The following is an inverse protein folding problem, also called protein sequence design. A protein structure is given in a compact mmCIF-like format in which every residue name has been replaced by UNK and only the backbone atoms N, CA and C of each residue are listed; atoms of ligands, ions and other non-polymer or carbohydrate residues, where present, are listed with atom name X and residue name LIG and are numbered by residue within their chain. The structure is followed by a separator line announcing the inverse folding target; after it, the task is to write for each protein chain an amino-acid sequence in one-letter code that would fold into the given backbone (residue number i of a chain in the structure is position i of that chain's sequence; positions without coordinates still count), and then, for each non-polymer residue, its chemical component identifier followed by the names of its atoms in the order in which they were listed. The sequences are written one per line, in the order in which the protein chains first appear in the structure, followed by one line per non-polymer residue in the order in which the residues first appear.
data_IF_787134353883
#
_entry.id   IF_787134353883
#
_cell.length_a   1.000
_cell.length_b   1.000
_cell.length_c   1.000
_cell.angle_alpha   90.00
_cell.angle_beta   90.00
_cell.angle_gamma   90.00
#
_symmetry.space_group_name_H-M   'P 1'
#
loop_
_entity.id
_entity.type
_entity.pdbx_description
1 polymer ?
#
# COMPACT_ATOMS: atom_id res chain seq x y z
N UNK A 1 3.86 3.88 44.47
CA UNK A 1 3.92 3.87 43.15
C UNK A 1 4.28 5.03 41.86
N UNK A 2 5.06 5.45 41.27
CA UNK A 2 5.64 6.61 40.64
C UNK A 2 4.76 7.38 39.72
N UNK A 3 3.83 8.33 39.65
CA UNK A 3 2.77 8.75 38.61
C UNK A 3 3.12 9.20 37.40
N UNK A 4 4.71 9.27 37.19
CA UNK A 4 5.08 9.44 36.19
C UNK A 4 5.88 7.93 35.28
N UNK A 5 5.98 7.07 35.75
CA UNK A 5 6.49 5.56 35.62
C UNK A 5 4.68 5.18 34.83
N UNK A 6 3.70 5.30 35.43
CA UNK A 6 2.22 5.17 35.24
C UNK A 6 1.97 6.09 33.68
N UNK A 7 2.08 7.35 33.34
CA UNK A 7 1.98 7.75 32.39
C UNK A 7 2.82 7.42 31.22
N UNK A 8 4.01 7.08 31.40
CA UNK A 8 5.11 6.72 30.22
C UNK A 8 4.57 4.86 30.04
N UNK A 9 3.89 4.15 30.83
CA UNK A 9 2.96 2.75 30.43
C UNK A 9 2.09 3.22 29.79
N UNK A 10 0.99 4.00 30.44
CA UNK A 10 -0.13 4.38 29.68
C UNK A 10 0.10 4.52 27.85
N UNK A 11 1.19 5.58 28.00
CA UNK A 11 1.54 6.19 26.87
C UNK A 11 1.88 4.76 25.41
N UNK A 12 3.41 4.45 26.19
CA UNK A 12 3.54 3.08 25.29
C UNK A 12 2.73 2.21 24.84
N UNK A 13 1.31 2.16 25.78
CA UNK A 13 0.59 0.68 25.79
C UNK A 13 -0.29 1.08 24.39
N UNK A 14 -0.79 2.58 24.25
CA UNK A 14 -1.17 2.76 23.35
C UNK A 14 -0.68 3.32 22.25
N UNK A 15 0.55 3.38 22.15
CA UNK A 15 1.34 3.31 20.52
C UNK A 15 2.03 2.08 20.01
N UNK A 16 1.92 1.09 21.03
CA UNK A 16 1.67 -0.34 20.85
C UNK A 16 0.90 -0.85 20.28
N UNK A 17 -0.64 -0.77 20.62
CA UNK A 17 -1.80 -0.89 20.14
C UNK A 17 -2.41 0.13 19.37
N UNK A 18 -2.03 0.93 18.77
CA UNK A 18 -1.80 1.78 16.77
C UNK A 18 -1.21 0.89 16.19
N UNK A 19 0.45 0.90 16.52
CA UNK A 19 1.13 0.07 15.54
C UNK A 19 0.49 -1.18 15.58
N UNK A 20 -0.05 -2.30 16.93
CA UNK A 20 -0.70 -3.02 16.06
C UNK A 20 -2.00 -3.72 15.69
N UNK A 21 -3.08 -2.34 15.61
CA UNK A 21 -3.86 -2.00 14.56
C UNK A 21 -3.50 -1.92 13.41
N UNK A 22 -2.95 -1.61 13.38
CA UNK A 22 -1.96 -1.09 11.91
C UNK A 22 -1.92 -1.69 11.18
N UNK A 23 -0.86 -2.70 11.70
CA UNK A 23 -0.16 -4.32 11.39
C UNK A 23 -1.29 -5.35 11.28
N UNK A 24 -2.01 -5.94 12.12
CA UNK A 24 -3.27 -6.52 11.99
C UNK A 24 -4.56 -6.95 11.16
N UNK A 25 -4.44 -5.20 10.70
CA UNK A 25 -5.35 -4.80 9.38
C UNK A 25 -4.41 -4.48 8.13
N UNK A 26 -3.47 -4.79 8.04
CA UNK A 26 -2.70 -4.82 6.76
C UNK A 26 -2.90 -5.56 6.14
N UNK A 27 -3.59 -5.01 4.76
CA UNK A 27 -3.89 -6.09 3.72
C UNK A 27 -2.46 -6.41 2.88
N UNK A 28 -2.22 -7.62 2.77
CA UNK A 28 -0.96 -7.84 2.07
C UNK A 28 -0.91 -7.76 0.49
N UNK A 29 0.02 -7.01 -0.22
CA UNK A 29 0.37 -6.34 -1.61
C UNK A 29 0.02 -7.31 -2.61
N UNK A 30 0.65 -9.31 -2.03
CA UNK A 30 0.14 -9.66 -2.92
C UNK A 30 -0.50 -10.68 -3.02
N UNK A 31 -1.94 -9.95 -2.23
CA UNK A 31 -3.15 -10.77 -2.33
C UNK A 31 -4.19 -10.16 -3.74
N UNK A 32 -3.77 -8.91 -4.59
CA UNK A 32 -4.18 -8.13 -5.52
C UNK A 32 -3.23 -8.89 -6.66
N UNK A 33 -1.96 -9.31 -6.75
CA UNK A 33 -1.34 -10.03 -8.06
C UNK A 33 -2.45 -11.40 -9.00
N UNK A 34 -3.33 -11.93 -8.53
CA UNK A 34 -4.26 -12.65 -9.22
C UNK A 34 -4.95 -11.82 -10.28
N UNK A 35 -5.60 -10.89 -9.44
CA UNK A 35 -7.19 -10.45 -9.65
C UNK A 35 -7.16 -9.31 -10.26
N UNK A 36 -6.20 -8.27 -9.27
CA UNK A 36 -6.12 -6.82 -9.78
C UNK A 36 -5.09 -6.36 -10.43
N UNK A 37 -4.22 -7.29 -10.83
CA UNK A 37 -3.09 -6.79 -11.48
C UNK A 37 -2.83 -7.80 -13.58
N UNK A 38 -2.86 -6.48 -13.95
CA UNK A 38 -2.97 -7.24 -15.55
C UNK A 38 -1.08 -6.73 -15.77
N UNK A 39 -0.74 -7.21 -17.33
CA UNK A 39 0.07 -7.54 -18.21
C UNK A 39 0.00 -6.66 -19.22
N UNK A 40 0.66 -5.36 -19.37
CA UNK A 40 -0.17 -4.13 -21.05
C UNK A 40 1.48 -4.33 -21.60
N UNK A 41 1.20 -4.59 -22.78
CA UNK A 41 2.10 -4.51 -23.74
C UNK A 41 2.44 -2.67 -24.22
N UNK A 42 3.22 -2.48 -23.76
CA UNK A 42 4.14 -1.02 -24.48
C UNK A 42 5.06 -1.20 -24.81
N UNK A 43 5.01 -0.44 -26.51
CA UNK A 43 5.86 -1.40 -27.60
C UNK A 43 6.01 -2.76 -27.83
N UNK A 44 7.13 -2.34 -27.31
CA UNK A 44 7.49 -4.52 -26.90
C UNK A 44 7.76 -4.85 -25.77
N UNK A 45 7.69 -4.61 -24.78
CA UNK A 45 7.50 -4.50 -23.39
C UNK A 45 6.35 -5.18 -22.73
N UNK A 46 6.44 -5.89 -21.95
CA UNK A 46 5.51 -6.49 -21.39
C UNK A 46 5.54 -5.62 -19.52
N UNK A 47 4.30 -5.12 -19.77
CA UNK A 47 4.82 -4.27 -18.27
C UNK A 47 3.63 -4.54 -17.21
N UNK A 48 3.66 -4.49 -15.90
CA UNK A 48 2.72 -4.70 -15.01
C UNK A 48 2.01 -3.20 -14.74
N UNK A 49 0.70 -3.72 -14.98
CA UNK A 49 -0.11 -2.20 -14.42
C UNK A 49 -1.33 -2.87 -13.69
N UNK A 50 -2.25 -1.91 -12.61
CA UNK A 50 -3.41 -2.36 -11.97
C UNK A 50 -4.34 -2.18 -13.42
N UNK A 51 -5.52 -3.07 -12.77
CA UNK A 51 -6.75 -3.42 -13.39
C UNK A 51 -7.18 -1.76 -13.62
N UNK A 52 -8.77 -1.26 -14.49
CA UNK A 52 -9.17 0.03 -13.94
C UNK A 52 -9.80 -0.06 -12.67
N UNK A 53 -10.03 -1.15 -12.15
CA UNK A 53 -10.89 -1.62 -11.11
C UNK A 53 -10.37 -1.09 -9.67
N UNK A 54 -8.90 -1.44 -9.66
CA UNK A 54 -8.17 -1.16 -8.62
C UNK A 54 -7.11 0.36 -8.93
N UNK A 55 -7.75 0.64 -9.84
CA UNK A 55 -7.03 1.85 -10.25
C UNK A 55 -8.17 3.01 -9.47
N UNK A 56 -9.11 2.50 -9.92
CA UNK A 56 -10.25 3.35 -9.40
C UNK A 56 -10.47 3.55 -8.21
N UNK A 57 -10.46 2.50 -7.63
CA UNK A 57 -10.28 2.16 -6.24
C UNK A 57 -9.21 3.20 -5.34
N UNK A 58 -8.13 2.70 -6.23
CA UNK A 58 -6.83 3.73 -5.56
C UNK A 58 -7.01 5.31 -5.52
N UNK A 59 -7.45 6.05 -6.90
CA UNK A 59 -8.32 7.18 -6.83
C UNK A 59 -9.27 7.13 -5.59
N UNK A 60 -10.31 6.48 -5.40
CA UNK A 60 -11.10 6.82 -4.28
C UNK A 60 -10.43 6.90 -3.33
N UNK A 61 -9.80 6.39 -2.58
CA UNK A 61 -8.99 6.27 -1.36
C UNK A 61 -8.44 7.85 -1.31
N UNK A 62 -7.07 7.96 -1.99
CA UNK A 62 -7.01 9.31 -2.05
C UNK A 62 -7.61 10.39 -2.18
N UNK A 63 -8.84 10.75 -2.71
CA UNK A 63 -10.00 11.39 -2.44
C UNK A 63 -10.51 11.70 -0.96
N UNK A 64 -10.96 10.21 -0.49
CA UNK A 64 -10.78 10.37 0.77
C UNK A 64 -9.72 10.76 1.67
N UNK A 65 -8.89 10.35 1.81
CA UNK A 65 -7.39 10.73 2.27
C UNK A 65 -7.35 12.19 2.21
N UNK A 66 -7.46 13.31 1.24
CA UNK A 66 -7.93 15.09 1.40
C UNK A 66 -8.57 14.84 2.03
N UNK A 67 -9.96 14.35 2.01
CA UNK A 67 -11.12 14.64 3.23
C UNK A 67 -10.85 14.29 4.54
N UNK A 68 -9.57 13.93 4.87
CA UNK A 68 -9.40 13.46 6.42
C UNK A 68 -10.60 12.04 6.68
N UNK A 69 -11.07 11.54 5.87
CA UNK A 69 -12.66 10.67 5.48
C UNK A 69 -12.29 9.32 5.71
N UNK A 70 -10.73 8.77 5.57
CA UNK A 70 -10.49 7.14 5.47
C UNK A 70 -10.40 6.49 6.86
N UNK A 71 -11.54 5.51 6.88
CA UNK A 71 -11.17 4.50 8.07
C UNK A 71 -9.98 4.00 8.04
N UNK A 72 -9.40 3.22 9.45
CA UNK A 72 -8.56 2.49 9.49
C UNK A 72 -8.43 1.44 8.68
N UNK A 73 -9.46 0.45 8.07
CA UNK A 73 -8.95 -0.31 7.08
C UNK A 73 -8.83 0.45 5.41
N UNK A 74 -9.42 1.43 5.16
CA UNK A 74 -8.88 1.80 4.05
C UNK A 74 -7.85 2.72 3.89
N UNK A 75 -7.31 2.37 5.27
CA UNK A 75 -6.09 3.34 5.13
C UNK A 75 -5.18 2.19 5.39
N UNK A 76 -5.46 0.67 5.58
CA UNK A 76 -4.46 -0.22 5.65
C UNK A 76 -4.97 -0.71 4.20
N UNK A 77 -5.75 -0.86 3.36
CA UNK A 77 -5.37 -0.69 2.02
C UNK A 77 -4.99 0.15 1.17
N UNK A 78 -5.21 1.45 1.17
CA UNK A 78 -4.46 2.40 0.68
C UNK A 78 -2.64 1.89 0.87
N UNK A 79 -2.53 1.77 2.09
CA UNK A 79 -0.78 1.28 1.90
C UNK A 79 -0.61 0.05 1.92
N UNK A 80 -1.20 -0.74 1.17
CA UNK A 80 -1.14 -2.16 1.10
C UNK A 80 -1.38 -2.32 -0.72
N UNK A 81 -1.95 -1.27 -1.07
CA UNK A 81 -1.63 -0.92 -2.85
C UNK A 81 -0.78 0.05 -3.12
N UNK A 82 -0.53 1.04 -2.09
CA UNK A 82 1.12 1.94 -2.38
C UNK A 82 2.27 1.03 -2.48
N UNK A 83 2.18 0.24 -1.71
CA UNK A 83 3.64 -0.74 -1.80
C UNK A 83 3.41 -1.62 -2.76
N UNK A 84 2.78 -2.32 -3.14
CA UNK A 84 2.20 -3.11 -4.39
C UNK A 84 2.65 -2.20 -5.57
N UNK A 85 2.27 -1.21 -5.98
CA UNK A 85 2.23 -0.14 -7.00
C UNK A 85 3.98 0.53 -6.68
N UNK A 86 4.90 0.29 -5.63
CA UNK A 86 6.48 0.57 -5.73
C UNK A 86 7.33 -0.99 -6.17
N UNK A 87 6.68 -1.83 -5.64
CA UNK A 87 6.99 -3.21 -6.49
C UNK A 87 6.92 -3.11 -8.18
N UNK A 88 5.88 -3.07 -8.55
CA UNK A 88 5.51 -3.03 -10.03
C UNK A 88 6.28 -1.91 -10.53
N UNK A 89 6.31 -0.47 -9.81
CA UNK A 89 7.40 0.75 -10.70
C UNK A 89 8.86 0.03 -10.70
N UNK A 90 9.26 -0.65 -9.47
CA UNK A 90 10.54 -1.31 -9.88
C UNK A 90 10.96 -2.12 -10.44
N UNK A 91 9.92 -3.28 -10.64
CA UNK A 91 10.00 -4.45 -12.04
C UNK A 91 9.60 -3.24 -13.18
N UNK A 92 8.76 -3.08 -13.32
CA UNK A 92 8.63 -2.23 -14.87
C UNK A 92 10.07 -1.36 -15.21
N UNK A 93 10.81 -1.06 -14.52
CA UNK A 93 11.85 -0.05 -14.66
C UNK A 93 13.00 -1.13 -14.62
N UNK A 94 13.04 -2.26 -14.58
CA UNK A 94 14.10 -3.04 -14.38
C UNK A 94 13.55 -3.50 -15.70
N UNK A 95 12.68 -4.03 -16.28
CA UNK A 95 12.75 -4.77 -17.71
C UNK A 95 12.48 -3.57 -18.47
N UNK A 96 11.93 -1.93 -18.22
CA UNK A 96 12.64 -1.33 -19.62
C UNK A 96 14.36 -1.13 -19.61
N UNK A 97 15.40 -1.27 -18.46
CA UNK A 97 16.64 -1.15 -18.26
C UNK A 97 17.47 -2.22 -18.95
N UNK A 98 16.10 -3.32 -19.06
CA UNK A 98 16.92 -4.48 -19.96
C UNK A 98 16.79 -4.26 -21.10
N UNK A 99 15.91 -4.41 -21.46
CA UNK A 99 15.43 -3.71 -23.23
C UNK A 99 16.03 -2.61 -23.54
N UNK A 100 16.86 -1.62 -22.97
CA UNK A 100 17.58 -0.48 -23.44
C UNK A 100 18.87 -1.04 -23.82
N UNK A 101 19.55 -1.74 -22.99
CA UNK A 101 20.74 -2.47 -22.63
C UNK A 101 21.16 -3.52 -24.08
N UNK A 102 20.58 -3.88 -24.73
CA UNK A 102 20.36 -4.46 -26.42
C UNK A 102 19.87 -3.64 -27.48
#
# INVERSE_FOLDING_TARGET
MNRDRQKQQAKEKLTVTEVKMLTENMVKPSSWVETEIKISKVRQLYLFKFTDKLQQRLDELFDKQKGEALTSEESAELAGILELNQIFTLLNAKIIAESNAG
#
